data_IF_171097371939
#
_entry.id   IF_171097371939
#
_cell.length_a   1.000
_cell.length_b   1.000
_cell.length_c   1.000
_cell.angle_alpha   90.00
_cell.angle_beta   90.00
_cell.angle_gamma   90.00
#
_symmetry.space_group_name_H-M   'P 1'
#
loop_
_entity.id
_entity.type
_entity.pdbx_description
1 polymer ?
#
# COMPACT_ATOMS: atom_id res chain seq x y z
N UNK A 1 -54.69 28.62 -16.80
CA UNK A 1 -53.36 29.00 -17.34
C UNK A 1 -52.48 28.87 -16.51
N UNK A 2 -51.10 28.49 -17.74
CA UNK A 2 -49.90 27.98 -16.96
C UNK A 2 -49.34 26.95 -16.54
N UNK A 3 -49.37 25.41 -17.65
CA UNK A 3 -49.08 24.14 -17.79
C UNK A 3 -47.55 24.60 -17.22
N UNK A 4 -46.95 23.55 -16.35
CA UNK A 4 -45.15 23.45 -15.88
C UNK A 4 -45.29 22.28 -16.72
N UNK A 5 -43.60 22.46 -17.60
CA UNK A 5 -43.37 21.63 -18.69
C UNK A 5 -42.28 20.45 -17.86
N UNK A 6 -42.11 19.67 -17.64
CA UNK A 6 -40.78 18.78 -17.40
C UNK A 6 -40.02 18.89 -18.21
N UNK A 7 -38.47 19.30 -17.90
CA UNK A 7 -37.69 18.76 -18.74
C UNK A 7 -37.22 17.70 -18.46
N UNK A 8 -36.72 16.56 -19.28
CA UNK A 8 -36.22 15.45 -19.30
C UNK A 8 -35.01 15.74 -19.74
N UNK A 9 -33.94 15.83 -18.67
CA UNK A 9 -32.19 15.92 -19.75
C UNK A 9 -32.09 14.55 -20.18
N UNK A 10 -31.60 14.60 -21.68
CA UNK A 10 -31.49 13.57 -22.67
C UNK A 10 -30.45 13.25 -22.30
N UNK A 11 -29.49 11.93 -22.03
CA UNK A 11 -28.16 11.29 -22.28
C UNK A 11 -28.03 10.86 -23.42
N UNK A 12 -27.21 11.64 -23.80
CA UNK A 12 -26.20 11.69 -25.14
C UNK A 12 -25.60 10.27 -25.09
N UNK A 13 -25.72 9.09 -25.36
CA UNK A 13 -25.07 7.99 -26.12
C UNK A 13 -24.08 8.46 -27.53
N UNK A 14 -22.65 8.58 -27.38
CA UNK A 14 -21.74 8.65 -28.46
C UNK A 14 -21.63 7.31 -28.48
N UNK A 15 -22.05 6.90 -30.29
CA UNK A 15 -21.62 6.04 -30.48
C UNK A 15 -20.59 6.22 -31.27
N UNK A 16 -19.41 5.17 -31.93
CA UNK A 16 -18.92 4.78 -32.77
C UNK A 16 -17.29 4.85 -32.46
N UNK A 17 -16.94 3.28 -32.73
CA UNK A 17 -15.66 3.37 -33.70
C UNK A 17 -15.48 1.17 -32.95
N UNK A 18 -16.07 -0.06 -33.72
CA UNK A 18 -15.52 -0.88 -33.60
C UNK A 18 -14.07 -1.14 -34.50
N UNK A 19 -13.17 -1.77 -34.25
CA UNK A 19 -11.95 -2.76 -35.21
C UNK A 19 -12.40 -4.20 -35.45
N UNK A 20 -12.44 -4.17 -36.84
CA UNK A 20 -12.88 -5.65 -37.28
C UNK A 20 -11.82 -6.45 -37.38
N UNK A 21 -12.36 -8.18 -37.39
CA UNK A 21 -11.85 -8.93 -36.97
C UNK A 21 -11.75 -9.30 -38.25
N UNK A 22 -10.02 -9.88 -38.71
CA UNK A 22 -9.65 -11.02 -39.28
C UNK A 22 -9.04 -12.03 -38.68
N UNK A 23 -9.33 -13.33 -38.72
CA UNK A 23 -8.73 -14.84 -38.38
C UNK A 23 -8.06 -14.76 -39.36
N UNK A 24 -6.60 -15.03 -39.26
CA UNK A 24 -5.82 -15.83 -39.76
C UNK A 24 -4.89 -17.14 -38.40
N UNK A 25 -5.26 -18.64 -38.84
CA UNK A 25 -4.62 -19.35 -38.63
C UNK A 25 -3.16 -19.79 -38.77
N UNK A 26 -1.97 -19.98 -38.32
CA UNK A 26 -0.96 -20.56 -38.45
C UNK A 26 -0.38 -21.22 -37.37
N UNK A 27 0.19 -22.45 -37.84
CA UNK A 27 0.48 -23.10 -36.51
C UNK A 27 2.27 -23.25 -36.88
N UNK A 28 2.87 -23.04 -35.59
CA UNK A 28 4.43 -23.96 -34.85
C UNK A 28 5.76 -23.65 -36.21
N UNK A 29 6.58 -23.68 -35.30
CA UNK A 29 7.45 -24.75 -34.16
C UNK A 29 7.99 -23.98 -32.89
N UNK A 30 8.46 -24.85 -32.14
CA UNK A 30 9.03 -24.61 -30.71
C UNK A 30 10.17 -25.00 -31.44
N UNK A 31 11.41 -24.05 -30.67
CA UNK A 31 12.83 -24.54 -30.08
C UNK A 31 13.69 -23.02 -29.95
N UNK A 32 14.03 -23.64 -28.60
CA UNK A 32 14.86 -22.45 -27.77
C UNK A 32 14.89 -21.98 -26.91
N UNK A 33 15.57 -22.39 -25.72
CA UNK A 33 16.24 -21.95 -24.45
C UNK A 33 16.87 -20.97 -24.43
N UNK A 34 16.62 -19.75 -24.12
CA UNK A 34 17.56 -18.83 -23.97
C UNK A 34 17.68 -17.86 -22.77
N UNK A 35 18.25 -18.10 -21.89
CA UNK A 35 18.40 -18.00 -20.20
C UNK A 35 18.60 -16.14 -20.27
N UNK A 36 17.07 -15.57 -19.47
CA UNK A 36 16.92 -14.31 -19.69
C UNK A 36 18.46 -13.76 -18.43
N UNK A 37 18.92 -13.02 -18.98
CA UNK A 37 20.11 -11.85 -18.51
C UNK A 37 19.45 -10.78 -18.16
N UNK A 38 18.86 -11.43 -16.39
CA UNK A 38 18.16 -9.62 -16.10
C UNK A 38 19.14 -9.04 -15.46
N UNK A 39 19.48 -7.60 -16.69
CA UNK A 39 20.73 -6.79 -16.23
C UNK A 39 20.14 -5.45 -14.88
N UNK A 40 20.86 -5.79 -14.36
CA UNK A 40 20.64 -4.94 -12.87
C UNK A 40 20.92 -3.52 -12.79
N UNK A 41 19.07 -3.00 -13.35
CA UNK A 41 19.46 -1.04 -13.23
C UNK A 41 18.74 -0.91 -11.95
N UNK A 42 19.92 -0.69 -10.88
CA UNK A 42 19.86 0.00 -9.57
C UNK A 42 19.78 1.26 -9.82
N UNK A 43 18.36 1.88 -10.58
CA UNK A 43 18.78 3.43 -10.39
C UNK A 43 19.35 4.14 -8.84
N UNK A 44 20.40 5.34 -9.08
CA UNK A 44 20.58 5.45 -7.55
C UNK A 44 19.88 6.84 -7.42
N UNK A 45 18.85 6.50 -6.17
CA UNK A 45 18.09 7.61 -5.95
C UNK A 45 18.85 8.62 -5.26
N UNK A 46 19.68 10.02 -5.93
CA UNK A 46 19.89 10.67 -5.48
C UNK A 46 19.67 11.07 -3.87
N UNK A 47 20.67 10.77 -2.71
CA UNK A 47 20.37 11.05 -1.39
C UNK A 47 20.20 12.44 -1.35
N UNK A 48 20.08 13.42 -2.05
CA UNK A 48 20.15 15.01 -2.00
C UNK A 48 18.72 15.50 -1.85
N UNK A 49 17.66 14.79 -2.61
CA UNK A 49 16.40 14.75 -2.68
C UNK A 49 15.43 14.39 -1.65
N UNK A 50 15.52 14.49 -0.64
CA UNK A 50 14.61 13.30 0.50
C UNK A 50 15.48 14.22 1.80
N UNK A 51 14.90 15.48 1.90
CA UNK A 51 15.16 15.99 3.24
C UNK A 51 14.72 15.38 4.98
N UNK A 52 14.87 14.25 4.69
CA UNK A 52 14.45 13.59 6.22
C UNK A 52 15.80 12.76 6.59
N UNK A 53 15.74 13.35 7.92
CA UNK A 53 17.11 12.58 8.34
C UNK A 53 16.93 11.01 8.62
N UNK A 54 16.84 10.24 7.47
CA UNK A 54 16.83 8.80 7.84
C UNK A 54 17.36 8.15 8.83
N UNK A 55 18.19 8.54 9.23
CA UNK A 55 19.17 7.90 10.75
C UNK A 55 18.87 8.29 11.68
N UNK A 56 17.66 9.98 12.33
CA UNK A 56 16.97 10.16 13.48
C UNK A 56 15.78 9.56 13.56
N UNK A 57 15.01 8.50 12.40
CA UNK A 57 14.04 7.86 12.42
C UNK A 57 14.12 6.25 11.94
N UNK A 58 15.50 5.88 11.67
CA UNK A 58 15.74 4.29 11.68
C UNK A 58 15.21 4.11 10.39
N UNK A 59 14.94 5.15 9.52
CA UNK A 59 14.73 4.78 8.11
C UNK A 59 15.51 4.14 7.12
N UNK A 60 15.24 3.43 5.79
CA UNK A 60 16.21 2.73 5.51
C UNK A 60 15.43 3.69 3.48
N UNK A 61 15.61 4.34 2.76
CA UNK A 61 15.80 5.17 1.35
C UNK A 61 15.93 4.19 0.80
N UNK A 62 17.19 3.23 0.75
CA UNK A 62 17.84 2.48 -0.37
C UNK A 62 18.09 1.17 0.13
N UNK A 63 17.75 0.40 -0.99
CA UNK A 63 17.35 -1.03 -0.56
C UNK A 63 18.77 -2.20 -0.12
N UNK A 64 18.76 -2.61 0.15
CA UNK A 64 20.12 -3.21 0.59
C UNK A 64 19.76 -4.86 0.27
N UNK A 65 20.67 -5.83 -1.01
CA UNK A 65 20.18 -6.83 -1.35
C UNK A 65 19.36 -7.15 -2.51
N UNK A 66 18.89 -8.23 -2.81
CA UNK A 66 17.98 -8.57 -3.88
C UNK A 66 16.72 -8.87 -3.07
N UNK A 67 15.66 -8.12 -4.07
CA UNK A 67 13.74 -7.74 -3.45
C UNK A 67 13.46 -9.09 -3.08
N UNK A 68 13.58 -10.55 -3.71
CA UNK A 68 13.82 -11.67 -3.28
C UNK A 68 14.14 -12.22 -2.14
N UNK A 69 15.02 -11.85 -1.58
CA UNK A 69 15.47 -12.19 -0.17
C UNK A 69 14.97 -11.38 0.53
N UNK A 70 14.60 -10.27 0.23
CA UNK A 70 13.69 -9.31 1.16
C UNK A 70 12.26 -9.81 1.76
N UNK A 71 11.78 -10.35 0.33
CA UNK A 71 10.55 -11.19 0.67
C UNK A 71 10.45 -12.18 1.50
N UNK A 72 11.61 -13.62 0.90
CA UNK A 72 12.01 -14.72 2.05
C UNK A 72 12.31 -14.10 3.49
N UNK A 73 12.94 -13.22 3.64
CA UNK A 73 13.12 -12.75 5.11
C UNK A 73 12.34 -12.40 6.20
N UNK A 74 10.99 -11.68 5.04
CA UNK A 74 9.61 -11.17 6.18
C UNK A 74 8.83 -12.66 6.26
N UNK A 75 9.20 -13.79 5.46
CA UNK A 75 8.40 -14.49 5.69
C UNK A 75 9.29 -16.08 6.50
N UNK A 76 10.42 -15.83 6.51
CA UNK A 76 11.00 -16.36 7.64
C UNK A 76 10.55 -15.96 9.19
N UNK A 77 10.84 -14.53 9.59
CA UNK A 77 10.19 -13.82 10.44
C UNK A 77 9.35 -13.65 10.84
N UNK A 78 7.96 -13.92 10.01
CA UNK A 78 6.78 -14.26 10.43
C UNK A 78 6.71 -15.66 10.85
N UNK A 79 6.87 -16.99 10.42
CA UNK A 79 7.17 -17.98 10.71
C UNK A 79 7.77 -18.62 12.08
N UNK A 80 8.82 -17.73 12.64
CA UNK A 80 8.94 -17.59 13.82
C UNK A 80 8.13 -17.40 14.79
N UNK A 81 7.60 -16.16 14.42
CA UNK A 81 6.59 -15.53 15.41
C UNK A 81 5.38 -16.72 15.44
N UNK A 82 4.74 -17.31 14.40
CA UNK A 82 4.05 -17.65 14.31
C UNK A 82 4.00 -19.09 14.89
N UNK A 83 5.30 -20.05 15.10
CA UNK A 83 5.70 -20.78 15.63
C UNK A 83 5.42 -20.81 17.25
N UNK A 84 6.02 -19.33 17.43
CA UNK A 84 6.21 -18.58 19.19
C UNK A 84 4.74 -18.83 19.35
N UNK A 85 3.44 -17.77 18.70
CA UNK A 85 2.38 -18.09 19.02
C UNK A 85 1.51 -19.12 19.19
N UNK A 86 1.55 -20.03 17.99
CA UNK A 86 0.77 -21.40 18.27
C UNK A 86 1.67 -21.96 19.52
N UNK A 87 2.33 -22.55 19.99
CA UNK A 87 3.11 -23.03 21.09
C UNK A 87 3.09 -21.79 22.26
N UNK A 88 2.04 -21.01 22.75
CA UNK A 88 1.85 -19.63 23.70
C UNK A 88 0.51 -20.77 24.42
N UNK A 89 0.77 -21.01 25.59
CA UNK A 89 -0.37 -21.44 26.42
C UNK A 89 -1.50 -20.56 27.50
N UNK A 90 -1.40 -19.25 27.18
CA UNK A 90 -1.62 -18.17 27.37
C UNK A 90 -1.94 -17.22 27.03
N UNK A 91 -3.45 -16.40 26.92
CA UNK A 91 -3.81 -14.80 25.97
C UNK A 91 -2.72 -14.16 26.33
N UNK A 92 -2.31 -13.68 27.60
CA UNK A 92 -1.39 -12.84 27.60
C UNK A 92 0.25 -12.84 27.04
N UNK A 93 0.23 -14.22 26.63
CA UNK A 93 1.73 -14.54 25.76
C UNK A 93 1.26 -13.98 24.44
N UNK A 94 0.19 -14.98 24.05
CA UNK A 94 -0.57 -14.26 22.64
C UNK A 94 -0.22 -12.73 22.41
N UNK A 95 -0.93 -12.23 23.27
CA UNK A 95 -1.04 -10.66 23.32
C UNK A 95 0.38 -9.74 22.97
N UNK A 96 1.75 -10.30 24.00
CA UNK A 96 2.54 -9.74 23.60
C UNK A 96 3.53 -10.04 22.21
N UNK A 97 3.11 -11.77 21.99
CA UNK A 97 3.80 -12.26 20.70
C UNK A 97 2.60 -11.54 19.45
N UNK A 98 1.63 -11.66 19.61
CA UNK A 98 1.12 -10.00 18.72
C UNK A 98 1.48 -8.65 18.32
N UNK A 99 1.75 -8.34 19.77
CA UNK A 99 2.32 -6.79 19.43
C UNK A 99 3.68 -7.24 18.99
N UNK A 100 4.73 -8.15 18.94
CA UNK A 100 6.28 -8.09 18.80
C UNK A 100 5.86 -8.14 17.19
N UNK A 101 5.31 -8.90 16.77
CA UNK A 101 4.52 -8.93 15.25
C UNK A 101 4.61 -7.64 14.42
N UNK A 102 3.69 -6.94 14.90
CA UNK A 102 3.17 -5.52 14.71
C UNK A 102 4.82 -4.59 14.70
N UNK A 103 5.26 -5.03 15.67
CA UNK A 103 6.41 -3.95 15.69
C UNK A 103 7.20 -4.83 14.01
N UNK A 104 7.52 -6.15 13.98
CA UNK A 104 8.50 -6.91 13.26
C UNK A 104 7.63 -6.47 11.16
N UNK A 105 5.81 -6.63 11.70
CA UNK A 105 5.77 -6.08 10.21
C UNK A 105 5.98 -4.77 9.94
N UNK A 106 6.02 -4.00 10.85
CA UNK A 106 6.20 -2.28 10.24
C UNK A 106 8.16 -2.46 9.93
N UNK A 107 8.99 -3.16 10.71
CA UNK A 107 10.27 -2.72 10.38
C UNK A 107 10.54 -3.75 8.80
N UNK A 108 9.77 -5.13 8.52
CA UNK A 108 10.14 -5.23 7.06
C UNK A 108 9.42 -4.60 6.39
N UNK A 109 8.25 -3.54 6.42
CA UNK A 109 7.78 -2.85 5.45
C UNK A 109 8.52 -1.85 5.44
N UNK A 110 8.51 -0.71 6.42
CA UNK A 110 10.25 0.37 6.09
C UNK A 110 10.81 0.28 5.36
N UNK A 111 12.11 -1.21 5.81
CA UNK A 111 13.12 -1.30 5.89
C UNK A 111 13.88 -1.93 5.26
N UNK A 112 12.85 -3.10 4.37
CA UNK A 112 13.22 -4.27 3.59
C UNK A 112 12.16 -4.14 2.15
N UNK A 113 11.00 -3.69 2.27
CA UNK A 113 10.00 -4.23 1.32
C UNK A 113 9.85 -2.74 0.47
N UNK A 114 9.85 -1.11 1.17
CA UNK A 114 9.78 -0.05 0.56
C UNK A 114 10.92 0.53 -0.24
N UNK A 115 12.03 0.37 0.59
CA UNK A 115 13.43 0.87 -0.22
C UNK A 115 13.76 0.33 -1.73
N UNK A 116 13.04 -0.84 -1.63
CA UNK A 116 12.83 -1.61 -3.29
C UNK A 116 12.12 -0.97 -4.26
N UNK A 117 11.09 -0.19 -3.72
CA UNK A 117 10.13 0.34 -4.50
C UNK A 117 9.98 2.31 -4.61
N UNK A 118 10.67 2.79 -4.15
CA UNK A 118 10.97 3.87 -4.13
C UNK A 118 11.29 4.22 -5.57
N UNK A 119 10.93 5.47 -6.58
CA UNK A 119 11.26 5.30 -7.82
C UNK A 119 10.16 4.69 -8.38
N UNK A 120 9.94 3.93 -8.38
CA UNK A 120 9.26 3.08 -9.07
C UNK A 120 8.16 3.94 -9.62
N UNK A 121 7.82 4.15 -10.87
CA UNK A 121 7.00 4.88 -11.60
C UNK A 121 5.41 5.18 -11.57
N UNK A 122 4.87 6.18 -11.39
CA UNK A 122 3.26 6.03 -11.39
C UNK A 122 2.31 5.77 -12.77
N UNK A 123 1.30 4.85 -12.62
CA UNK A 123 0.42 5.09 -13.74
C UNK A 123 -0.84 4.78 -12.97
N UNK A 124 -2.35 5.67 -13.37
CA UNK A 124 -3.38 5.08 -12.68
C UNK A 124 -3.88 3.61 -13.01
N UNK A 125 -3.48 3.22 -14.28
CA UNK A 125 -3.17 1.67 -14.64
C UNK A 125 -2.07 0.89 -14.28
N UNK A 126 -0.94 1.47 -13.43
CA UNK A 126 0.02 0.64 -13.05
C UNK A 126 -0.11 -0.77 -12.13
N UNK A 127 0.19 -1.84 -12.53
CA UNK A 127 -0.13 -2.91 -12.20
C UNK A 127 0.96 -3.62 -11.40
N UNK A 128 2.41 -3.40 -11.45
CA UNK A 128 3.71 -4.12 -11.72
C UNK A 128 3.91 -4.52 -10.17
N UNK A 129 3.75 -6.41 -10.02
CA UNK A 129 4.69 -6.75 -9.28
C UNK A 129 6.04 -7.09 -9.35
N UNK A 130 6.71 -5.94 -9.65
CA UNK A 130 8.37 -6.07 -9.77
C UNK A 130 8.65 -4.56 -9.58
N UNK A 131 9.15 -4.21 -8.32
CA UNK A 131 9.57 -2.77 -7.91
C UNK A 131 10.71 -2.56 -9.32
N UNK A 132 10.67 -1.06 -9.08
CA UNK A 132 11.59 -0.63 -10.67
C UNK A 132 11.24 -1.07 -11.89
N UNK A 133 10.05 -1.91 -12.18
CA UNK A 133 9.98 -2.46 -13.17
C UNK A 133 8.70 -1.86 -13.74
N UNK A 134 8.35 -1.27 -15.00
CA UNK A 134 6.76 -0.81 -14.77
C UNK A 134 6.18 0.52 -14.61
N UNK A 135 5.01 0.23 -14.21
CA UNK A 135 3.84 1.42 -13.56
C UNK A 135 3.38 0.99 -12.47
N UNK A 136 3.17 1.10 -11.05
CA UNK A 136 2.33 1.31 -9.91
C UNK A 136 1.05 2.25 -9.66
N UNK A 137 0.30 2.39 -9.75
CA UNK A 137 -1.02 2.95 -8.70
C UNK A 137 -1.08 3.20 -7.23
N UNK A 138 -1.29 3.47 -6.98
CA UNK A 138 -1.37 3.80 -5.13
C UNK A 138 -1.91 2.88 -4.57
N UNK A 139 -3.30 2.23 -5.12
CA UNK A 139 -4.34 1.22 -4.26
C UNK A 139 -2.59 -0.47 -4.77
N UNK A 140 -2.39 -0.31 -5.81
CA UNK A 140 -1.32 -1.32 -6.16
C UNK A 140 -0.25 -1.35 -5.41
N UNK A 141 0.21 -0.10 -5.22
CA UNK A 141 1.48 0.04 -4.18
C UNK A 141 1.34 -0.63 -2.70
N UNK A 142 0.03 0.23 -2.06
CA UNK A 142 -0.50 -0.73 -0.66
C UNK A 142 -1.06 -2.42 -0.69
N UNK A 143 -1.75 -2.64 -1.89
CA UNK A 143 -1.88 -3.76 -1.64
C UNK A 143 -0.43 -5.28 -1.99
N UNK A 144 0.10 -4.46 -2.72
CA UNK A 144 1.30 -5.14 -3.50
C UNK A 144 2.31 -5.03 -2.52
N UNK A 145 2.93 -4.13 -1.54
CA UNK A 145 3.77 -4.42 -0.53
C UNK A 145 3.26 -5.28 0.49
N UNK A 146 2.14 -4.94 1.46
CA UNK A 146 1.49 -5.92 2.61
C UNK A 146 1.19 -7.00 2.08
N UNK A 147 0.93 -8.00 0.60
CA UNK A 147 1.32 -9.13 0.14
C UNK A 147 2.28 -9.57 0.17
N UNK A 148 3.53 -8.83 -0.54
CA UNK A 148 5.23 -8.77 -0.25
C UNK A 148 5.73 -9.20 0.82
N UNK A 149 5.35 -8.51 2.31
CA UNK A 149 5.71 -8.17 3.42
C UNK A 149 4.52 -10.16 4.23
N UNK A 150 4.32 -10.59 3.19
CA UNK A 150 3.54 -12.00 3.83
C UNK A 150 1.98 -11.64 4.58
N UNK A 151 1.68 -10.34 4.17
CA UNK A 151 -0.22 -10.93 4.26
C UNK A 151 -0.84 -11.43 2.79
N UNK A 152 -1.59 -12.57 3.75
CA UNK A 152 -2.53 -13.16 2.81
C UNK A 152 -3.62 -12.50 2.33
N UNK A 153 -3.32 -11.31 0.91
CA UNK A 153 -4.74 -10.53 0.49
C UNK A 153 -4.66 -10.69 -0.82
N UNK A 154 -5.79 -11.16 -1.20
CA UNK A 154 -5.65 -10.75 -3.23
C UNK A 154 -5.32 -9.16 -3.63
N UNK A 155 -4.07 -9.25 -4.15
CA UNK A 155 -3.69 -7.42 -4.07
C UNK A 155 -4.26 -6.91 -5.11
N UNK A 156 -5.41 -7.45 -6.30
CA UNK A 156 -6.10 -7.26 -7.45
C UNK A 156 -7.38 -6.76 -6.56
N UNK A 157 -8.20 -7.49 -5.45
CA UNK A 157 -9.42 -7.07 -5.05
C UNK A 157 -9.55 -5.80 -4.04
N UNK A 158 -8.09 -5.73 -3.53
CA UNK A 158 -7.85 -4.52 -2.72
C UNK A 158 -7.14 -2.93 -3.12
N UNK A 159 -6.72 -3.30 -4.32
CA UNK A 159 -6.17 -2.17 -5.01
C UNK A 159 -7.43 -1.59 -5.99
N UNK A 160 -8.66 -2.54 -6.18
CA UNK A 160 -9.62 -1.76 -6.87
C UNK A 160 -10.66 -1.14 -5.83
N UNK A 161 -10.77 -0.98 -4.21
CA UNK A 161 -11.55 -0.84 -3.87
C UNK A 161 -11.13 0.83 -3.66
N UNK A 162 -12.63 0.96 -2.87
CA UNK A 162 -12.25 2.83 -2.78
C UNK A 162 -11.96 2.59 -1.26
N UNK A 163 -10.94 4.23 -1.00
CA UNK A 163 -10.03 4.00 0.29
C UNK A 163 -10.86 3.67 1.69
N UNK A 164 -12.51 3.89 1.46
CA UNK A 164 -12.96 3.21 2.64
C UNK A 164 -13.38 1.96 2.46
N UNK A 165 -13.82 1.28 1.68
CA UNK A 165 -14.24 -0.21 1.90
C UNK A 165 -12.84 -0.90 1.84
N UNK A 166 -11.46 -0.68 1.40
CA UNK A 166 -10.65 -0.80 1.40
C UNK A 166 -9.48 -0.96 2.33
N UNK A 167 -9.68 0.00 3.37
CA UNK A 167 -9.79 0.28 5.02
C UNK A 167 -10.31 -0.53 6.04
N UNK A 168 -12.21 -0.51 5.31
CA UNK A 168 -12.74 -1.28 6.41
C UNK A 168 -12.29 -3.10 5.86
N UNK A 169 -11.88 -3.32 4.93
CA UNK A 169 -10.98 -4.63 4.91
C UNK A 169 -10.32 -5.03 5.60
N UNK A 170 -9.28 -4.21 5.64
CA UNK A 170 -7.81 -4.12 6.38
C UNK A 170 -8.23 -4.20 8.25
N UNK A 171 -9.09 -3.41 8.24
CA UNK A 171 -9.39 -3.14 9.77
C UNK A 171 -9.91 -4.15 10.48
N UNK A 172 -10.43 -5.39 9.84
CA UNK A 172 -10.52 -6.63 10.57
C UNK A 172 -11.76 -6.85 11.47
N UNK A 173 -12.60 -6.06 11.46
CA UNK A 173 -13.37 -5.19 12.69
C UNK A 173 -12.69 -4.58 13.96
N UNK A 174 -11.72 -4.11 13.66
CA UNK A 174 -11.20 -3.48 14.66
C UNK A 174 -11.26 -1.92 14.57
N UNK A 175 -10.91 -1.00 14.91
CA UNK A 175 -11.30 0.25 15.11
C UNK A 175 -10.45 1.41 13.42
N UNK A 176 -11.53 1.73 13.25
CA UNK A 176 -11.20 2.64 11.74
C UNK A 176 -11.08 3.96 11.89
N UNK A 177 -10.30 5.17 12.18
CA UNK A 177 -10.30 6.32 12.64
C UNK A 177 -10.38 7.14 11.72
N UNK A 178 -11.79 7.98 11.15
CA UNK A 178 -12.30 8.21 10.28
C UNK A 178 -12.54 10.00 10.57
N UNK A 179 -11.55 10.74 9.81
CA UNK A 179 -11.22 12.02 10.27
C UNK A 179 -11.57 13.24 9.02
N UNK A 180 -12.25 13.74 9.26
CA UNK A 180 -12.96 14.89 8.26
C UNK A 180 -12.85 15.99 8.77
N UNK A 181 -12.89 17.13 7.70
CA UNK A 181 -12.87 18.62 7.70
C UNK A 181 -11.58 19.17 8.78
N UNK A 182 -9.99 18.79 8.86
CA UNK A 182 -8.98 19.14 8.86
C UNK A 182 -8.08 19.42 7.52
N UNK A 183 -7.39 20.56 7.99
CA UNK A 183 -6.30 20.66 6.50
C UNK A 183 -5.16 19.68 6.61
N UNK A 184 -4.52 19.41 6.14
CA UNK A 184 -3.04 18.97 5.68
C UNK A 184 -2.65 19.28 7.30
N UNK A 185 -2.14 19.99 7.91
CA UNK A 185 -1.13 21.06 8.66
C UNK A 185 -2.57 20.35 9.92
N UNK A 186 -3.40 20.60 10.19
CA UNK A 186 -4.35 20.11 11.22
C UNK A 186 -4.05 18.50 11.26
N UNK A 187 -3.93 18.09 10.31
CA UNK A 187 -3.92 16.33 10.66
C UNK A 187 -2.80 15.87 10.57
N UNK A 188 -1.69 16.37 10.36
CA UNK A 188 -0.24 16.46 10.96
C UNK A 188 -0.65 16.54 12.46
N UNK A 189 -0.64 17.66 12.81
CA UNK A 189 -0.70 17.91 14.23
C UNK A 189 -1.55 17.05 14.94
N UNK A 190 -2.62 16.79 14.62
CA UNK A 190 -3.47 15.35 15.47
C UNK A 190 -2.54 14.29 14.75
N UNK A 191 -2.04 13.92 13.82
CA UNK A 191 -1.38 12.56 14.37
C UNK A 191 0.17 12.50 15.07
N UNK A 192 0.33 13.82 14.93
CA UNK A 192 1.73 13.91 16.15
C UNK A 192 1.31 13.70 17.43
N UNK A 193 -0.16 14.29 17.89
CA UNK A 193 -0.76 14.39 19.22
C UNK A 193 -1.38 13.35 19.96
N UNK A 194 -2.03 13.01 19.10
CA UNK A 194 -3.27 12.00 19.02
C UNK A 194 -3.11 10.34 18.47
N UNK A 195 -2.37 10.24 17.90
CA UNK A 195 -2.39 8.83 17.05
C UNK A 195 -0.83 8.28 17.86
N UNK A 196 -1.14 7.19 18.11
CA UNK A 196 0.38 6.61 18.36
C UNK A 196 1.00 5.91 17.14
N UNK A 197 2.47 6.36 17.94
CA UNK A 197 3.34 5.53 17.04
C UNK A 197 3.13 4.34 16.07
N UNK A 198 3.62 4.09 15.25
CA UNK A 198 3.19 2.93 14.39
C UNK A 198 3.11 3.25 12.66
N UNK A 199 2.84 2.17 12.04
CA UNK A 199 2.36 2.33 10.39
C UNK A 199 0.96 2.49 10.37
N UNK A 200 0.58 3.06 9.59
CA UNK A 200 -0.80 3.06 9.50
C UNK A 200 -1.21 2.73 7.80
N UNK A 201 -2.54 2.26 6.95
CA UNK A 201 -2.85 2.96 5.82
C UNK A 201 -3.25 3.88 6.18
N UNK A 202 -2.95 4.72 5.05
CA UNK A 202 -4.36 6.17 4.89
C UNK A 202 -4.77 6.14 3.75
N UNK A 203 -6.16 6.26 3.64
CA UNK A 203 -7.49 6.62 3.01
C UNK A 203 -7.30 8.03 2.27
N UNK A 204 -7.32 8.45 1.81
CA UNK A 204 -7.97 9.81 0.90
C UNK A 204 -9.04 9.60 0.28
N UNK A 205 -9.66 11.34 0.03
CA UNK A 205 -10.81 11.17 -0.85
C UNK A 205 -10.50 10.69 -2.34
N UNK A 206 -9.15 11.07 -2.91
CA UNK A 206 -8.56 10.20 -3.83
C UNK A 206 -7.23 9.22 -4.24
N UNK A 207 -6.86 9.41 -2.92
CA UNK A 207 -5.87 8.87 -2.66
C UNK A 207 -5.64 7.83 -1.75
N UNK A 208 -4.59 6.82 -1.84
CA UNK A 208 -4.56 5.62 -0.79
C UNK A 208 -2.80 5.85 -0.47
N UNK A 209 -2.27 5.38 0.68
CA UNK A 209 -0.73 5.37 0.98
C UNK A 209 -0.57 4.76 2.87
N UNK A 210 0.32 4.83 2.65
CA UNK A 210 0.75 4.50 3.84
C UNK A 210 1.42 5.99 5.35
N UNK A 211 1.07 6.24 6.33
CA UNK A 211 1.09 6.91 7.52
C UNK A 211 1.96 6.20 8.45
N UNK A 212 3.42 7.00 8.30
CA UNK A 212 4.48 6.07 9.18
C UNK A 212 4.24 7.55 10.26
N UNK A 213 4.10 6.97 11.79
CA UNK A 213 4.31 8.04 12.86
C UNK A 213 5.45 7.93 13.50
N UNK A 214 6.63 8.63 13.85
CA UNK A 214 7.85 8.19 14.33
C UNK A 214 8.47 9.23 15.26
N UNK A 215 8.54 9.09 16.46
CA UNK A 215 8.85 10.21 17.27
C UNK A 215 8.40 11.87 17.21
N UNK A 216 7.07 11.49 17.13
CA UNK A 216 6.09 12.89 16.52
C UNK A 216 6.47 13.53 15.04
N UNK A 217 6.72 12.74 14.30
CA UNK A 217 7.24 12.95 12.99
C UNK A 217 5.93 12.17 12.28
N UNK A 218 5.67 12.53 11.02
CA UNK A 218 4.82 11.97 10.06
C UNK A 218 5.15 12.13 8.96
N UNK A 219 5.58 10.49 8.22
CA UNK A 219 5.66 10.47 6.87
C UNK A 219 4.45 9.68 5.68
N UNK A 220 4.50 10.14 4.98
CA UNK A 220 3.52 10.01 3.95
C UNK A 220 4.45 9.31 2.90
N UNK A 221 3.57 8.15 2.40
CA UNK A 221 4.48 7.03 1.81
C UNK A 221 3.24 6.13 0.66
N UNK A 222 3.69 6.06 -0.25
CA UNK A 222 2.82 6.97 -1.15
C UNK A 222 3.30 6.49 -2.71
N UNK A 223 2.48 5.80 -3.82
CA UNK A 223 2.85 5.83 -5.24
C UNK A 223 2.04 7.42 -5.86
N UNK A 224 2.90 8.28 -6.09
CA UNK A 224 2.85 9.85 -5.92
C UNK A 224 1.97 9.93 -7.57
N UNK A 225 0.91 10.20 -7.81
CA UNK A 225 0.49 10.69 -9.21
C UNK A 225 0.62 12.37 -9.62
N UNK A 226 1.03 12.68 -8.94
CA UNK A 226 1.45 14.31 -8.99
C UNK A 226 3.29 14.29 -9.57
N UNK A 227 2.68 14.52 -10.96
CA UNK A 227 3.93 14.75 -11.67
C UNK A 227 4.81 13.56 -12.10
N UNK A 228 3.76 12.33 -12.13
CA UNK A 228 4.57 11.14 -12.39
C UNK A 228 5.19 10.52 -11.27
N UNK A 229 5.73 11.20 -9.78
CA UNK A 229 6.93 11.03 -9.53
C UNK A 229 7.39 9.38 -9.03
N UNK A 230 6.05 8.40 -9.06
CA UNK A 230 6.12 7.63 -8.63
C UNK A 230 5.95 6.81 -7.20
N UNK A 231 6.49 6.21 -6.90
CA UNK A 231 6.51 5.73 -5.07
C UNK A 231 7.54 6.36 -4.68
N UNK A 232 7.56 6.68 -3.26
CA UNK A 232 8.40 7.96 -2.69
C UNK A 232 7.88 7.96 -1.25
N UNK A 233 8.61 8.54 -0.27
CA UNK A 233 8.44 8.98 1.39
C UNK A 233 8.67 10.20 1.46
N UNK A 234 7.49 11.24 2.11
CA UNK A 234 7.73 12.51 2.40
C UNK A 234 7.51 12.77 3.72
N UNK A 235 7.28 14.15 4.34
CA UNK A 235 7.23 14.40 5.46
C UNK A 235 5.41 14.83 4.74
N UNK A 236 4.62 14.31 5.52
CA UNK A 236 3.20 14.56 5.01
C UNK A 236 3.25 15.96 5.24
N UNK A 237 3.31 16.80 6.35
CA UNK A 237 2.97 18.14 5.65
C UNK A 237 3.84 18.77 4.60
N UNK A 238 4.81 18.52 4.03
CA UNK A 238 5.46 19.05 3.12
C UNK A 238 4.64 18.08 1.70
N UNK A 239 3.92 17.20 1.89
CA UNK A 239 3.35 16.33 0.69
C UNK A 239 1.94 16.68 0.04
N UNK A 240 2.02 17.66 -0.81
CA UNK A 240 0.66 18.29 -1.69
C UNK A 240 -0.37 16.83 -2.08
N UNK A 241 0.62 15.53 -1.84
CA UNK A 241 -0.73 15.15 -2.02
C UNK A 241 -1.32 14.28 -1.23
N UNK A 242 -0.93 14.54 -0.07
CA UNK A 242 -1.34 14.55 1.38
C UNK A 242 -2.40 15.38 1.52
N UNK A 243 -3.19 16.37 0.52
CA UNK A 243 -4.38 16.94 0.78
C UNK A 243 -5.45 16.52 0.94
N UNK A 244 -6.76 16.26 1.54
CA UNK A 244 -7.52 15.86 1.37
C UNK A 244 -8.92 16.22 2.76
N UNK A 245 -10.04 16.18 2.29
CA UNK A 245 -11.15 16.00 3.13
C UNK A 245 -11.58 15.00 4.36
N UNK A 246 -10.80 14.15 3.68
CA UNK A 246 -10.89 12.86 4.41
C UNK A 246 -9.88 12.11 4.87
N UNK A 247 -9.71 11.69 6.19
CA UNK A 247 -8.60 11.11 6.35
C UNK A 247 -9.08 9.37 7.32
N UNK A 248 -8.90 8.31 6.51
CA UNK A 248 -9.10 7.14 6.99
C UNK A 248 -7.62 5.88 7.83
N UNK A 249 -7.63 6.23 8.37
CA UNK A 249 -6.53 5.75 9.45
C UNK A 249 -6.80 3.89 9.84
N UNK A 250 -6.05 3.13 9.58
CA UNK A 250 -5.96 1.96 9.99
C UNK A 250 -5.12 1.75 10.27
N UNK A 251 -4.38 0.46 11.85
CA UNK A 251 -3.12 0.36 12.47
C UNK A 251 -2.86 -0.59 11.32
N UNK A 252 -2.07 -0.98 11.07
CA UNK A 252 -0.76 -2.19 10.38
C UNK A 252 -0.37 -2.56 12.19
N UNK A 253 0.67 -1.86 12.63
CA UNK A 253 0.83 -1.75 14.06
C UNK A 253 0.62 -2.57 15.26
N UNK A 254 -0.41 -1.79 15.05
CA UNK A 254 -1.34 -2.38 16.44
C UNK A 254 -3.04 -2.79 16.43
N UNK A 255 -3.04 -3.39 15.16
CA UNK A 255 -4.34 -3.95 14.38
C UNK A 255 -4.17 -5.62 15.22
N UNK A 256 -4.57 -5.81 16.31
CA UNK A 256 -4.28 -7.46 16.57
C UNK A 256 -5.05 -8.27 15.80
N UNK A 257 -6.16 -7.92 15.13
CA UNK A 257 -6.72 -9.22 14.47
C UNK A 257 -6.21 -9.26 12.87
N UNK A 258 -5.95 -8.08 12.37
CA UNK A 258 -4.44 -8.27 11.05
C UNK A 258 -2.97 -9.07 11.43
N UNK A 259 -3.14 -8.51 12.69
CA UNK A 259 -1.55 -9.62 13.29
C UNK A 259 -1.96 -10.85 13.51
N UNK A 260 -3.24 -10.97 13.96
CA UNK A 260 -3.03 -12.80 13.86
C UNK A 260 -3.34 -13.37 12.74
N UNK A 261 -4.33 -12.80 11.82
CA UNK A 261 -4.14 -13.19 10.30
C UNK A 261 -2.93 -13.45 9.28
N UNK A 262 -2.02 -12.34 9.51
CA UNK A 262 -1.04 -12.54 9.08
C UNK A 262 -0.10 -13.72 10.10
N UNK A 263 0.44 -13.61 10.68
CA UNK A 263 0.88 -14.49 11.68
C UNK A 263 0.45 -16.19 11.66
N UNK A 264 -0.56 -16.35 11.05
CA UNK A 264 -1.62 -17.41 10.95
C UNK A 264 -1.57 -17.62 9.27
N UNK A 265 -1.23 -17.10 8.68
CA UNK A 265 -1.30 -16.52 7.00
C UNK A 265 -2.78 -17.01 6.55
N UNK A 266 -3.80 -16.44 7.48
CA UNK A 266 -5.25 -16.40 7.23
C UNK A 266 -5.41 -15.39 6.26
N UNK A 267 -6.46 -15.69 5.31
CA UNK A 267 -6.77 -14.73 4.56
C UNK A 267 -7.24 -13.37 4.78
N UNK A 268 -7.05 -12.33 4.42
CA UNK A 268 -7.90 -11.39 4.37
C UNK A 268 -8.54 -10.66 3.76
N UNK A 269 -10.18 -11.64 3.65
CA UNK A 269 -11.09 -11.12 3.01
C UNK A 269 -11.55 -9.89 2.23
N UNK A 270 -11.16 -9.58 1.09
CA UNK A 270 -12.28 -8.50 0.68
C UNK A 270 -13.36 -8.71 0.00
N UNK A 271 -14.39 -8.06 0.61
CA UNK A 271 -15.34 -7.81 0.47
C UNK A 271 -15.93 -6.97 -0.44
N UNK A 272 -16.76 -7.69 -1.27
CA UNK A 272 -17.22 -6.84 -2.47
C UNK A 272 -18.53 -6.02 -1.88
N UNK A 273 -18.17 -4.47 -2.64
CA UNK A 273 -19.39 -3.60 -2.13
C UNK A 273 -20.74 -3.95 -2.21
N UNK A 274 -21.55 -3.63 -1.51
CA UNK A 274 -22.54 -3.85 -1.49
C UNK A 274 -23.15 -2.20 -1.77
#
# INVERSE_FOLDING_TARGET
MYTTTSLLLACIACMSCQPERTDVSAVVPVHGIGSAVQTDHSVEIPDETIGIDTTAYGLRITPIGKYISAKQECVSKRQLLQTRYKSATTDSTRSVITAEAGRVLTEQLINRIFPFWYGTAWDFNGITDVPGEGEIACGYFVSTTLKHAGLNVNRYKLAQKSAYTGSRCLSINDDMKIIRNKSPEQMVDFAKDEVRDGLYTVGLDYHVGFLLIRNKEVFFIHSSYLNREGVMIEKAQDSPAFASNTYILVSITHNAPLLEKWLMNEEVKIKEGR
#
